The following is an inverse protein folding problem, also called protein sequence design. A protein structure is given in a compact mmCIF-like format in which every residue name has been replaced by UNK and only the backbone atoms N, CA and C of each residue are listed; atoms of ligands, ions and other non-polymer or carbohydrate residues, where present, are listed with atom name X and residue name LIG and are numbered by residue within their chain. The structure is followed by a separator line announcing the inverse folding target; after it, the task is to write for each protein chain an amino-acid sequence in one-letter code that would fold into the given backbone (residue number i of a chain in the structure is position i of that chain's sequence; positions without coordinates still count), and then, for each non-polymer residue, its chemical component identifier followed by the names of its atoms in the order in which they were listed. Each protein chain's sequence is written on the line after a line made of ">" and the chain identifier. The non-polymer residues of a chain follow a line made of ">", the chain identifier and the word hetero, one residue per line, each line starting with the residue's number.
data_IF_516390956419
#
_entry.id   IF_516390956419
#
_cell.length_a   1.000
_cell.length_b   1.000
_cell.length_c   1.000
_cell.angle_alpha   90.00
_cell.angle_beta   90.00
_cell.angle_gamma   90.00
#
_symmetry.space_group_name_H-M   'P 1'
#
loop_
_entity.id
_entity.type
_entity.pdbx_description
1 polymer ?
#
# COMPACT_ATOMS: atom_id res chain seq x y z
N UNK A 1 27.01 -22.28 14.62
CA UNK A 1 26.19 -21.16 14.98
C UNK A 1 25.85 -20.82 14.00
N UNK A 2 24.30 -20.24 13.59
CA UNK A 2 23.68 -19.45 12.46
C UNK A 2 24.08 -17.55 12.67
N UNK A 3 24.44 -16.86 12.03
CA UNK A 3 24.52 -15.63 12.46
C UNK A 3 23.58 -14.80 12.49
N UNK A 4 23.59 -13.93 13.89
CA UNK A 4 22.33 -13.10 14.01
C UNK A 4 22.02 -12.27 12.91
N UNK A 5 20.93 -12.64 12.93
CA UNK A 5 20.33 -11.26 11.67
C UNK A 5 19.84 -10.13 12.35
N UNK A 6 20.24 -9.24 11.69
CA UNK A 6 20.36 -8.12 12.51
C UNK A 6 18.84 -7.46 12.39
N UNK A 7 18.36 -6.55 13.06
CA UNK A 7 17.06 -5.49 13.60
C UNK A 7 16.91 -4.97 11.85
N UNK A 8 14.95 -4.99 12.01
CA UNK A 8 14.90 -4.66 11.05
C UNK A 8 14.39 -5.88 10.31
N UNK A 9 14.27 -7.05 10.83
CA UNK A 9 14.41 -8.37 10.03
C UNK A 9 12.91 -9.26 10.64
N UNK A 10 12.16 -9.97 10.37
CA UNK A 10 11.19 -10.80 10.52
C UNK A 10 12.28 -11.91 12.09
N UNK A 11 13.24 -12.03 11.53
CA UNK A 11 14.01 -13.19 12.13
C UNK A 11 14.62 -12.46 13.16
N UNK A 12 15.02 -11.00 13.10
CA UNK A 12 15.05 -10.73 14.85
C UNK A 12 13.50 -9.88 15.30
N UNK A 13 12.91 -9.94 15.10
CA UNK A 13 11.75 -10.07 15.38
C UNK A 13 11.48 -11.04 16.47
N UNK A 14 11.69 -11.97 15.68
CA UNK A 14 11.40 -13.57 16.24
C UNK A 14 12.31 -13.51 17.40
N UNK A 15 13.32 -13.29 17.25
CA UNK A 15 14.69 -13.22 18.33
C UNK A 15 14.51 -11.98 19.63
N UNK A 16 13.86 -11.27 19.18
CA UNK A 16 13.58 -10.62 20.06
C UNK A 16 11.95 -11.08 21.29
N UNK A 17 11.29 -11.36 20.63
CA UNK A 17 10.43 -12.47 21.28
C UNK A 17 10.75 -13.40 22.14
N UNK A 18 11.71 -14.08 21.95
CA UNK A 18 11.92 -15.59 22.01
C UNK A 18 12.85 -15.16 23.37
N UNK A 19 13.48 -13.92 23.04
CA UNK A 19 14.50 -13.61 24.43
C UNK A 19 13.64 -12.90 25.27
N UNK A 20 12.22 -12.53 25.25
CA UNK A 20 11.31 -11.87 25.99
C UNK A 20 11.57 -10.49 26.23
N UNK A 21 12.47 -9.57 25.03
CA UNK A 21 12.82 -8.46 24.75
C UNK A 21 11.89 -7.52 24.05
N UNK A 22 11.36 -6.43 24.38
CA UNK A 22 10.40 -5.64 23.20
C UNK A 22 11.38 -5.38 22.16
N UNK A 23 10.23 -6.32 20.92
CA UNK A 23 10.80 -5.73 19.69
C UNK A 23 11.12 -4.04 19.02
N UNK A 24 12.37 -3.63 18.89
CA UNK A 24 12.22 -2.29 18.22
C UNK A 24 11.33 -1.95 17.40
N UNK A 25 11.34 -0.65 16.92
CA UNK A 25 10.80 -0.09 15.45
C UNK A 25 10.82 -0.74 14.10
N UNK A 26 12.24 -0.80 13.52
CA UNK A 26 12.25 -1.61 12.18
C UNK A 26 12.19 -3.40 12.59
N UNK A 27 12.27 -3.92 13.81
CA UNK A 27 11.31 -5.31 13.80
C UNK A 27 9.95 -5.10 14.21
N UNK A 28 9.44 -3.91 14.34
CA UNK A 28 8.17 -4.22 14.40
C UNK A 28 7.23 -3.78 12.73
N UNK A 29 8.04 -2.79 12.14
CA UNK A 29 7.51 -2.68 10.73
C UNK A 29 8.00 -3.49 10.40
N UNK A 30 9.29 -4.26 10.19
CA UNK A 30 9.45 -5.66 8.75
C UNK A 30 8.25 -6.55 9.72
N UNK A 31 7.94 -7.06 11.05
CA UNK A 31 6.62 -7.87 11.26
C UNK A 31 5.34 -7.64 10.39
N UNK A 32 5.19 -6.42 10.81
CA UNK A 32 3.77 -5.88 9.84
C UNK A 32 3.78 -6.14 8.53
N UNK A 33 4.94 -5.95 7.74
CA UNK A 33 4.90 -5.95 6.25
C UNK A 33 5.27 -8.14 5.58
N UNK A 34 5.78 -8.53 6.72
CA UNK A 34 5.88 -10.15 6.58
C UNK A 34 3.97 -10.48 6.90
N UNK A 35 3.58 -10.06 7.97
CA UNK A 35 2.07 -10.49 7.90
C UNK A 35 1.50 -9.70 6.62
N UNK A 36 1.16 -9.28 6.29
CA UNK A 36 0.49 -8.52 5.34
C UNK A 36 0.83 -8.91 3.97
N UNK A 37 2.04 -9.79 4.06
CA UNK A 37 2.79 -10.10 2.74
C UNK A 37 1.94 -11.53 2.65
N UNK A 38 1.66 -12.60 4.11
CA UNK A 38 1.55 -14.10 4.22
C UNK A 38 -0.08 -14.05 4.53
N UNK A 39 -1.00 -12.74 4.48
CA UNK A 39 -2.59 -12.65 4.12
C UNK A 39 -2.57 -12.75 2.71
N UNK A 40 -2.22 -11.49 2.12
CA UNK A 40 -2.12 -11.72 0.75
C UNK A 40 -1.90 -13.37 -0.27
N UNK A 41 -0.77 -13.95 0.19
CA UNK A 41 -0.34 -15.35 -0.18
C UNK A 41 -1.47 -16.42 0.44
N UNK A 42 -1.86 -16.55 1.47
CA UNK A 42 -2.89 -17.28 2.11
C UNK A 42 -4.32 -17.25 1.15
N UNK A 43 -4.81 -15.98 0.19
CA UNK A 43 -5.70 -15.22 -0.24
C UNK A 43 -5.55 -16.00 -1.61
N UNK A 44 -4.71 -16.72 -2.14
CA UNK A 44 -4.32 -16.55 -3.46
C UNK A 44 -3.82 -15.47 -4.02
N UNK A 45 -3.19 -14.10 -3.96
CA UNK A 45 -3.26 -13.37 -4.52
C UNK A 45 -1.37 -13.35 -4.65
N UNK A 46 -1.12 -13.01 -5.23
CA UNK A 46 0.17 -12.27 -5.32
C UNK A 46 0.80 -10.97 -4.70
N UNK A 47 1.14 -10.91 -3.79
CA UNK A 47 1.34 -9.08 -3.49
C UNK A 47 1.28 -8.05 -4.97
N UNK A 48 1.71 -8.18 -5.99
CA UNK A 48 1.18 -7.48 -6.91
C UNK A 48 0.25 -7.84 -8.14
N UNK A 49 -0.49 -8.95 -7.78
CA UNK A 49 -1.78 -9.17 -8.78
C UNK A 49 -3.13 -8.68 -8.60
N UNK A 50 -3.12 -7.38 -8.48
CA UNK A 50 -4.00 -6.26 -8.69
C UNK A 50 -3.65 -5.21 -8.94
N UNK A 51 -4.00 -5.21 -10.51
CA UNK A 51 -3.59 -3.91 -11.60
C UNK A 51 -3.93 -2.65 -10.78
N UNK A 52 -4.67 -2.69 -10.12
CA UNK A 52 -5.14 -1.09 -10.42
C UNK A 52 -4.75 -0.20 -9.14
N UNK A 53 -4.09 -0.86 -7.64
CA UNK A 53 -3.34 -0.13 -7.11
C UNK A 53 -1.84 0.10 -7.47
N UNK A 54 -1.34 -0.63 -8.62
CA UNK A 54 0.09 0.37 -9.40
C UNK A 54 -0.27 1.09 -10.16
N UNK A 55 -1.38 0.51 -11.22
CA UNK A 55 -2.02 1.26 -12.18
C UNK A 55 -2.31 2.59 -11.52
N UNK A 56 -2.85 3.07 -10.48
CA UNK A 56 -3.26 4.52 -9.96
C UNK A 56 -2.22 4.80 -9.45
N UNK A 57 -1.24 4.46 -8.55
CA UNK A 57 -0.13 4.95 -7.98
C UNK A 57 1.09 5.70 -9.51
N UNK A 58 0.82 4.79 -10.86
CA UNK A 58 2.03 5.00 -12.04
C UNK A 58 1.11 6.59 -12.18
N UNK A 59 -0.20 6.53 -12.68
CA UNK A 59 -1.23 7.57 -13.03
C UNK A 59 -0.72 8.52 -12.37
N UNK A 60 -0.48 8.77 -11.01
CA UNK A 60 -0.38 10.08 -9.77
C UNK A 60 0.89 10.35 -9.90
N UNK A 61 1.87 9.45 -10.25
CA UNK A 61 3.30 9.78 -10.36
C UNK A 61 3.23 10.42 -11.63
N UNK A 62 2.75 9.96 -12.56
CA UNK A 62 2.88 10.45 -14.13
C UNK A 62 1.99 11.85 -13.78
N UNK A 63 0.90 11.98 -13.58
CA UNK A 63 -0.18 13.03 -14.11
C UNK A 63 -0.22 14.00 -13.04
N UNK A 64 0.40 14.01 -12.01
CA UNK A 64 0.29 14.34 -10.86
C UNK A 64 -1.08 13.92 -9.60
N UNK A 65 -1.64 14.79 -8.78
CA UNK A 65 -2.44 14.94 -8.14
C UNK A 65 -4.42 15.31 -8.78
N UNK A 66 -4.82 14.36 -8.92
CA UNK A 66 -6.03 14.36 -9.49
C UNK A 66 -7.27 14.52 -8.46
N UNK A 67 -8.70 14.33 -9.33
CA UNK A 67 -10.30 14.00 -8.85
C UNK A 67 -10.04 12.52 -8.78
N UNK A 68 -10.64 12.22 -7.89
CA UNK A 68 -11.19 10.53 -7.97
C UNK A 68 -11.80 9.94 -9.37
N UNK A 69 -12.66 11.38 -9.81
CA UNK A 69 -13.28 11.17 -11.01
C UNK A 69 -12.52 11.17 -12.71
N UNK A 70 -11.48 11.88 -12.36
CA UNK A 70 -10.41 12.27 -13.39
C UNK A 70 -9.61 11.01 -13.39
N UNK A 71 -9.06 10.03 -12.30
CA UNK A 71 -8.35 9.25 -12.20
C UNK A 71 -9.39 8.05 -12.88
N UNK A 72 -10.31 7.95 -11.94
CA UNK A 72 -10.86 6.69 -12.94
C UNK A 72 -10.91 7.07 -14.40
N UNK A 73 -11.91 8.15 -14.85
CA UNK A 73 -12.03 8.13 -16.35
C UNK A 73 -10.92 7.75 -17.35
N UNK A 74 -9.56 7.90 -16.73
CA UNK A 74 -7.89 8.30 -17.49
C UNK A 74 -7.79 6.46 -17.15
N UNK A 75 -7.83 5.83 -16.04
CA UNK A 75 -7.62 4.42 -15.54
C UNK A 75 -8.40 3.63 -17.10
N UNK A 76 -9.71 4.13 -16.95
CA UNK A 76 -10.77 2.97 -17.91
C UNK A 76 -10.18 3.37 -19.20
N UNK A 77 -10.10 4.53 -19.71
CA UNK A 77 -9.36 4.53 -20.80
C UNK A 77 -8.47 3.71 -21.50
N UNK A 78 -7.78 3.66 -21.10
CA UNK A 78 -6.02 2.94 -20.95
C UNK A 78 -5.98 1.70 -20.70
N UNK A 79 -7.14 1.17 -19.33
CA UNK A 79 -7.05 -0.14 -18.86
C UNK A 79 -8.47 -0.72 -19.09
N UNK A 80 -8.56 -1.86 -19.12
CA UNK A 80 -9.99 -2.81 -19.15
C UNK A 80 -10.50 -3.11 -17.43
N UNK A 81 -10.81 -1.57 -16.82
CA UNK A 81 -10.90 -1.64 -15.36
C UNK A 81 -11.75 -0.89 -14.92
N UNK A 82 -13.22 -2.15 -14.65
CA UNK A 82 -14.24 -1.65 -14.18
C UNK A 82 -14.44 -0.25 -13.10
N UNK A 83 -14.90 0.78 -12.84
CA UNK A 83 -15.21 2.05 -11.97
C UNK A 83 -15.23 1.42 -10.50
N UNK A 84 -16.08 0.56 -10.55
CA UNK A 84 -15.60 -0.03 -8.62
C UNK A 84 -14.76 -0.43 -8.19
N UNK A 85 -13.98 -1.22 -9.49
CA UNK A 85 -12.33 -1.77 -8.69
C UNK A 85 -11.57 -0.95 -8.71
N UNK A 86 -11.41 0.48 -9.49
CA UNK A 86 -10.97 1.68 -8.99
C UNK A 86 -10.91 2.38 -7.64
N UNK A 87 -12.27 2.56 -7.86
CA UNK A 87 -13.28 3.21 -6.32
C UNK A 87 -12.47 2.64 -5.24
N UNK A 88 -12.36 1.04 -5.16
CA UNK A 88 -12.11 0.35 -4.09
C UNK A 88 -10.63 0.68 -3.27
N UNK A 89 -10.27 0.27 -4.62
CA UNK A 89 -8.73 0.80 -4.64
C UNK A 89 -8.29 1.99 -3.74
N UNK A 90 -8.67 2.85 -4.29
CA UNK A 90 -8.62 4.13 -4.15
C UNK A 90 -8.70 4.55 -2.60
N UNK A 91 -10.18 3.71 -2.57
CA UNK A 91 -10.37 3.76 -0.81
C UNK A 91 -9.53 3.37 0.07
N UNK A 92 -9.45 2.37 0.09
CA UNK A 92 -8.06 1.15 0.91
C UNK A 92 -6.92 1.79 0.61
N UNK A 93 -6.66 2.66 -0.36
CA UNK A 93 -5.08 2.79 -0.37
C UNK A 93 -5.36 4.19 0.51
N UNK A 94 -6.23 4.94 0.99
CA UNK A 94 -6.12 5.70 1.50
C UNK A 94 -6.24 5.69 3.04
N UNK A 95 -6.94 4.46 3.40
CA UNK A 95 -6.84 3.85 4.53
C UNK A 95 -5.68 3.15 4.88
N UNK A 96 -5.34 2.72 4.44
CA UNK A 96 -3.80 1.92 4.49
C UNK A 96 -2.42 3.49 4.49
N UNK A 97 -3.14 4.57 4.40
CA UNK A 97 -1.86 5.28 3.97
C UNK A 97 -0.99 5.98 2.85
N UNK A 98 -1.41 5.01 1.93
CA UNK A 98 -0.63 5.03 0.25
C UNK A 98 -0.89 6.26 -0.06
N UNK A 99 -2.05 7.08 0.14
CA UNK A 99 -2.56 8.02 -1.05
C UNK A 99 -3.33 8.56 -0.28
N UNK A 100 -2.80 10.32 0.10
CA UNK A 100 -3.51 11.08 0.65
C UNK A 100 -4.86 11.81 -0.19
N UNK A 101 -5.61 12.12 0.79
CA UNK A 101 -6.93 12.95 -0.16
C UNK A 101 -7.35 14.28 0.83
N UNK A 102 -7.45 15.25 -0.09
CA UNK A 102 -7.83 16.65 -0.21
C UNK A 102 -8.73 17.08 -0.85
N UNK A 103 -10.16 18.06 -0.12
CA UNK A 103 -10.97 18.54 -1.15
C UNK A 103 -10.64 19.54 -1.60
N UNK A 104 -10.49 19.90 -2.86
CA UNK A 104 -10.45 21.23 -3.87
C UNK A 104 -11.46 21.85 -3.26
N UNK A 105 -11.12 23.43 -3.65
CA UNK A 105 -12.04 24.80 -3.61
C UNK A 105 -13.63 24.51 -4.21
N UNK A 106 -13.51 23.24 -5.00
CA UNK A 106 -15.26 23.39 -5.53
C UNK A 106 -16.22 22.20 -4.62
N UNK A 107 -14.99 21.37 -3.57
CA UNK A 107 -15.51 19.97 -3.04
C UNK A 107 -15.09 18.59 -3.76
N UNK A 108 -14.38 18.62 -4.69
CA UNK A 108 -14.12 17.33 -5.02
C UNK A 108 -12.65 16.61 -4.64
N UNK A 109 -12.75 15.67 -4.37
CA UNK A 109 -11.58 14.47 -3.64
C UNK A 109 -10.82 14.46 -4.41
N UNK A 110 -9.32 15.26 -4.50
CA UNK A 110 -8.28 14.77 -4.95
C UNK A 110 -7.10 14.02 -4.22
N UNK A 111 -6.63 12.92 -5.20
CA UNK A 111 -6.38 12.13 -4.41
C UNK A 111 -4.41 12.48 -5.12
N UNK A 112 -3.48 11.86 -4.31
CA UNK A 112 -2.34 12.47 -4.27
C UNK A 112 -1.42 10.94 -3.77
N UNK A 113 0.29 10.60 -4.42
CA UNK A 113 0.54 9.51 -3.65
C UNK A 113 1.65 10.44 -2.44
N UNK A 114 1.55 9.63 -1.18
CA UNK A 114 1.87 9.88 0.27
C UNK A 114 3.25 9.44 0.09
N UNK A 115 4.49 10.74 -0.26
CA UNK A 115 5.48 10.65 -0.47
C UNK A 115 6.09 9.96 0.33
N UNK A 116 6.03 9.54 1.95
CA UNK A 116 6.62 9.35 3.01
C UNK A 116 7.02 10.27 3.92
#
# INVERSE_FOLDING_TARGET
>A
MKPLKPCGTTAAYQRHYLNGETPCDPCRAAKAVDRHTRYWKAKGGEPFANTAPRIITDHLETFGAMSIQELVWLIQRRHDIKDETIHRAVHRMIADGRLLSVKDIEGKLIVEVDDG
#
